data_IF_541104471808
#
_entry.id   IF_541104471808
#
_cell.length_a   1.000
_cell.length_b   1.000
_cell.length_c   1.000
_cell.angle_alpha   90.00
_cell.angle_beta   90.00
_cell.angle_gamma   90.00
#
_symmetry.space_group_name_H-M   'P 1'
#
loop_
_entity.id
_entity.type
_entity.pdbx_description
1 polymer ?
#
# COMPACT_ATOMS: atom_id res chain seq x y z
N UNK A 1 -9.33 -1.04 -22.52
CA UNK A 1 -10.41 -2.29 -22.40
C UNK A 1 -10.37 -2.08 -20.59
N UNK A 2 -11.33 -1.29 -20.52
CA UNK A 2 -12.11 -1.02 -18.50
C UNK A 2 -12.72 -2.18 -18.23
N UNK A 3 -11.49 -2.95 -17.52
CA UNK A 3 -11.91 -4.63 -17.54
C UNK A 3 -12.93 -4.34 -16.20
N UNK A 4 -13.67 -5.59 -16.46
CA UNK A 4 -14.38 -6.58 -15.56
C UNK A 4 -13.46 -6.70 -13.93
N UNK A 5 -12.61 -5.81 -13.67
CA UNK A 5 -11.64 -6.03 -12.20
C UNK A 5 -12.44 -5.65 -11.39
N UNK A 6 -12.38 -6.78 -10.33
CA UNK A 6 -13.20 -6.36 -8.52
C UNK A 6 -12.27 -5.61 -8.37
N UNK A 7 -12.96 -4.81 -6.77
CA UNK A 7 -11.87 -4.18 -6.17
C UNK A 7 -10.95 -5.46 -5.52
N UNK A 8 -11.27 -6.89 -4.96
CA UNK A 8 -10.56 -7.80 -4.50
C UNK A 8 -8.84 -8.05 -5.75
N UNK A 9 -9.80 -7.94 -7.02
CA UNK A 9 -8.67 -8.06 -8.10
C UNK A 9 -7.23 -7.17 -7.92
N UNK A 10 -8.14 -5.51 -7.81
CA UNK A 10 -7.10 -4.51 -8.01
C UNK A 10 -5.93 -4.30 -6.73
N UNK A 11 -6.49 -5.01 -5.36
CA UNK A 11 -5.68 -4.93 -4.16
C UNK A 11 -4.59 -6.46 -4.47
N UNK A 12 -5.19 -7.27 -4.98
CA UNK A 12 -4.48 -8.35 -5.02
C UNK A 12 -3.47 -8.09 -6.08
N UNK A 13 -3.68 -7.21 -7.33
CA UNK A 13 -2.43 -7.26 -8.23
C UNK A 13 -1.37 -6.00 -7.15
N UNK A 14 -1.76 -5.37 -6.87
CA UNK A 14 -0.94 -4.14 -6.47
C UNK A 14 0.35 -5.34 -5.22
N UNK A 15 -0.47 -6.21 -4.43
CA UNK A 15 0.01 -7.21 -3.70
C UNK A 15 1.33 -7.83 -4.18
N UNK A 16 0.92 -8.41 -5.71
CA UNK A 16 1.93 -9.15 -6.45
C UNK A 16 3.21 -7.94 -6.60
N UNK A 17 2.34 -7.03 -7.25
CA UNK A 17 3.70 -6.22 -7.14
C UNK A 17 4.89 -5.53 -6.46
N UNK A 18 3.95 -5.46 -5.14
CA UNK A 18 4.90 -5.12 -3.92
C UNK A 18 5.64 -6.36 -3.90
N UNK A 19 5.36 -7.54 -3.97
CA UNK A 19 6.30 -9.00 -3.45
C UNK A 19 7.26 -9.39 -4.68
N UNK A 20 7.04 -8.63 -5.98
CA UNK A 20 7.98 -8.80 -6.71
C UNK A 20 8.79 -7.67 -6.77
N UNK A 21 8.70 -6.31 -6.34
CA UNK A 21 9.70 -5.56 -6.39
C UNK A 21 10.24 -5.47 -5.13
N UNK A 22 10.27 -6.01 -3.94
CA UNK A 22 10.91 -6.84 -2.59
C UNK A 22 12.01 -7.77 -2.95
N UNK A 23 11.60 -8.67 -3.96
CA UNK A 23 12.47 -10.02 -4.55
C UNK A 23 13.39 -8.94 -5.31
N UNK A 24 13.38 -8.15 -6.36
CA UNK A 24 14.00 -7.47 -7.11
C UNK A 24 15.43 -6.53 -6.33
N UNK A 25 14.71 -6.12 -4.84
CA UNK A 25 15.95 -5.77 -3.73
C UNK A 25 16.61 -6.87 -3.00
N UNK A 26 16.15 -7.73 -3.00
CA UNK A 26 16.80 -9.03 -2.03
C UNK A 26 18.01 -9.53 -3.05
N UNK A 27 17.40 -9.86 -4.53
CA UNK A 27 18.01 -10.30 -5.28
C UNK A 27 19.41 -9.52 -5.96
N UNK A 28 19.22 -7.89 -5.82
CA UNK A 28 19.70 -6.85 -6.62
C UNK A 28 21.53 -7.62 -5.81
N UNK A 29 22.09 -6.90 -6.99
CA UNK A 29 24.20 -7.81 -6.72
C UNK A 29 24.74 -5.78 -6.27
N UNK A 30 24.08 -5.01 -7.24
CA UNK A 30 24.65 -3.96 -7.14
C UNK A 30 23.65 -2.48 -6.25
N UNK A 31 24.20 -1.42 -5.45
CA UNK A 31 23.72 -0.34 -5.12
C UNK A 31 22.68 0.23 -5.76
N UNK A 32 22.79 0.89 -7.19
CA UNK A 32 21.81 1.04 -7.93
C UNK A 32 20.33 1.19 -8.03
N UNK A 33 20.67 -0.45 -8.54
CA UNK A 33 18.98 -1.35 -8.50
C UNK A 33 18.94 -1.21 -6.99
N UNK A 34 19.49 -1.89 -6.00
CA UNK A 34 18.58 -1.91 -4.92
C UNK A 34 18.19 -0.35 -4.80
N UNK A 35 18.59 0.74 -4.90
CA UNK A 35 17.92 2.24 -4.47
C UNK A 35 17.01 1.81 -5.47
N UNK A 36 16.50 1.97 -6.60
CA UNK A 36 16.08 1.81 -7.56
C UNK A 36 14.41 1.20 -7.25
N UNK A 37 14.80 0.61 -7.14
CA UNK A 37 13.44 -1.09 -6.32
C UNK A 37 12.97 -0.44 -4.68
N UNK A 38 13.56 -0.21 -4.31
CA UNK A 38 14.12 0.58 -2.88
C UNK A 38 12.84 2.05 -3.18
N UNK A 39 13.04 2.32 -3.60
CA UNK A 39 12.15 3.81 -4.31
C UNK A 39 10.57 3.33 -4.77
N UNK A 40 10.82 2.31 -5.70
CA UNK A 40 9.54 1.90 -6.28
C UNK A 40 9.07 0.91 -5.60
N UNK A 41 9.11 0.26 -4.07
CA UNK A 41 8.54 -0.35 -3.73
C UNK A 41 8.05 0.43 -2.27
N UNK A 42 8.83 1.74 -2.05
CA UNK A 42 8.08 2.57 -1.35
C UNK A 42 6.78 3.07 -1.63
N UNK A 43 6.94 3.87 -3.21
CA UNK A 43 5.95 4.63 -3.69
C UNK A 43 4.41 3.55 -3.85
N UNK A 44 4.84 2.54 -4.57
CA UNK A 44 4.08 1.14 -4.11
C UNK A 44 2.82 0.71 -2.73
N UNK A 45 4.09 0.76 -2.28
CA UNK A 45 2.88 0.50 -0.65
C UNK A 45 2.94 1.42 -0.33
N UNK A 46 3.27 2.77 -0.12
CA UNK A 46 2.66 3.84 0.41
C UNK A 46 1.21 4.21 -0.16
N UNK A 47 1.25 3.85 -1.45
CA UNK A 47 -0.13 4.75 -2.21
C UNK A 47 -0.89 3.68 -1.78
N UNK A 48 -1.08 2.12 -2.11
CA UNK A 48 -1.50 0.81 -1.55
C UNK A 48 -2.21 1.21 -0.36
N UNK A 49 -1.38 1.19 0.80
CA UNK A 49 -2.03 1.15 2.33
C UNK A 49 -2.99 2.69 2.12
N UNK A 50 -3.05 3.48 1.79
CA UNK A 50 -3.91 4.99 1.66
C UNK A 50 -4.87 4.38 0.64
N UNK A 51 -4.54 4.03 0.09
CA UNK A 51 -5.69 3.41 -0.95
C UNK A 51 -6.96 2.29 -0.30
N UNK A 52 -6.55 1.66 0.61
CA UNK A 52 -7.38 0.89 1.08
C UNK A 52 -7.97 1.33 2.70
N UNK A 53 -7.37 2.12 3.38
CA UNK A 53 -7.63 3.32 4.29
C UNK A 53 -8.91 4.22 3.63
N UNK A 54 -8.66 4.68 2.22
CA UNK A 54 -9.68 5.66 2.23
C UNK A 54 -10.69 4.93 1.49
N UNK A 55 -10.36 3.44 0.93
CA UNK A 55 -11.60 3.07 -0.33
C UNK A 55 -12.35 1.77 0.10
N UNK A 56 -11.15 0.82 0.52
CA UNK A 56 -11.38 -0.87 1.03
C UNK A 56 -12.37 -0.79 2.41
N UNK A 57 -11.67 -0.18 3.75
CA UNK A 57 -12.13 -0.17 4.70
C UNK A 57 -13.13 0.21 5.02
N UNK A 58 -13.41 1.78 4.44
CA UNK A 58 -14.84 1.98 4.64
C UNK A 58 -15.87 1.13 3.97
N UNK A 59 -15.53 0.44 2.87
CA UNK A 59 -16.38 -0.46 2.25
C UNK A 59 -16.50 -1.63 2.99
N UNK A 60 -15.48 -2.43 4.17
CA UNK A 60 -15.94 -2.89 4.81
C UNK A 60 -16.64 -3.08 5.34
N UNK A 61 -16.38 -1.80 6.55
CA UNK A 61 -17.53 -0.99 7.69
C UNK A 61 -18.92 -0.83 7.10
N UNK A 62 -19.32 -0.62 5.60
CA UNK A 62 -20.53 -0.44 5.12
C UNK A 62 -20.88 -1.82 4.96
N UNK A 63 -20.32 -3.17 4.22
CA UNK A 63 -21.14 -3.63 3.55
C UNK A 63 -21.19 -5.40 4.44
N UNK A 64 -20.14 -5.38 5.32
CA UNK A 64 -19.27 -6.86 5.86
C UNK A 64 -19.90 -6.88 7.50
N UNK A 65 -20.66 -7.51 7.93
CA UNK A 65 -21.09 -8.10 9.08
C UNK A 65 -19.81 -8.32 10.10
N UNK A 66 -19.66 -7.16 11.35
CA UNK A 66 -18.44 -7.35 11.60
C UNK A 66 -17.36 -6.53 11.06
N UNK A 67 -17.66 -6.02 9.77
CA UNK A 67 -16.07 -4.95 9.01
C UNK A 67 -16.20 -4.28 9.62
N UNK A 68 -16.40 -3.61 10.57
CA UNK A 68 -15.57 -2.74 11.06
C UNK A 68 -14.50 -2.77 12.01
N UNK A 69 -14.78 -4.06 12.92
CA UNK A 69 -13.65 -4.57 13.76
C UNK A 69 -12.91 -5.16 12.49
N UNK A 70 -13.33 -5.48 11.52
CA UNK A 70 -12.16 -6.10 10.35
C UNK A 70 -10.91 -4.71 10.37
N UNK A 71 -11.58 -3.39 9.95
CA UNK A 71 -11.24 -2.94 8.93
C UNK A 71 -10.14 -1.52 9.88
N UNK A 72 -10.66 -1.85 11.58
CA UNK A 72 -10.31 -1.67 12.95
C UNK A 72 -8.56 -2.11 12.81
N UNK A 73 -8.59 -3.53 12.76
CA UNK A 73 -7.69 -4.44 12.93
C UNK A 73 -6.31 -4.04 11.77
N UNK A 74 -7.11 -3.98 10.50
CA UNK A 74 -6.31 -3.95 9.73
C UNK A 74 -5.85 -2.53 9.51
N UNK A 75 -5.91 -2.03 10.00
CA UNK A 75 -5.24 0.08 10.20
C UNK A 75 -4.13 -0.15 11.40
N UNK A 76 -4.24 -0.90 12.45
CA UNK A 76 -3.68 -1.55 13.49
C UNK A 76 -1.92 -1.72 12.17
N UNK A 77 -2.52 -3.12 11.69
CA UNK A 77 -1.26 -3.35 11.10
C UNK A 77 -0.77 -2.18 10.48
N UNK A 78 -1.43 -1.68 9.54
CA UNK A 78 -1.02 -0.82 8.25
C UNK A 78 0.09 0.33 9.35
N UNK A 79 -0.88 0.63 10.33
CA UNK A 79 0.16 1.44 10.99
C UNK A 79 1.77 0.97 11.55
N UNK A 80 1.91 -0.15 11.75
CA UNK A 80 3.17 -0.70 11.77
C UNK A 80 4.19 -0.77 10.55
N UNK A 81 3.15 -1.39 9.60
CA UNK A 81 3.60 -1.28 8.40
C UNK A 81 4.13 0.05 7.72
N UNK A 82 3.26 1.06 7.96
CA UNK A 82 3.81 2.37 7.47
C UNK A 82 5.05 2.57 8.78
N UNK A 83 5.05 2.60 10.12
CA UNK A 83 6.61 3.06 10.86
C UNK A 83 7.66 2.50 10.02
N UNK A 84 7.66 1.25 9.72
CA UNK A 84 8.92 0.35 9.19
C UNK A 84 8.88 0.80 8.01
N UNK A 85 8.28 1.09 7.09
CA UNK A 85 8.24 1.69 5.78
C UNK A 85 9.00 2.87 5.91
N UNK A 86 8.74 3.85 6.62
CA UNK A 86 8.93 4.87 6.98
C UNK A 86 10.45 5.10 7.51
N UNK A 87 11.24 4.52 8.32
CA UNK A 87 12.53 3.60 8.35
C UNK A 87 13.08 3.52 7.20
N UNK A 88 12.68 2.40 6.46
CA UNK A 88 13.29 2.16 5.15
C UNK A 88 13.57 2.83 4.62
N UNK A 89 12.88 3.67 3.75
CA UNK A 89 12.75 4.99 2.90
C UNK A 89 14.52 5.94 3.80
N UNK A 90 14.57 6.05 5.04
CA UNK A 90 15.45 6.62 4.79
C UNK A 90 16.76 5.70 4.64
N UNK A 91 16.97 4.61 4.26
CA UNK A 91 17.78 3.86 4.40
C UNK A 91 18.71 3.60 3.26
N UNK A 92 20.13 4.42 3.19
CA UNK A 92 20.58 3.72 2.20
C UNK A 92 21.02 2.03 1.67
N UNK A 93 21.47 2.03 0.60
CA UNK A 93 21.95 -0.01 0.46
C UNK A 93 22.64 -0.51 1.13
N UNK A 94 23.82 0.89 1.74
CA UNK A 94 25.40 0.27 2.06
C UNK A 94 25.03 0.41 4.13
N UNK A 95 23.53 0.81 4.55
CA UNK A 95 22.93 0.77 5.60
C UNK A 95 23.06 -0.81 6.10
N UNK A 96 23.92 -0.95 7.15
CA UNK A 96 23.49 -2.54 8.05
C UNK A 96 22.09 -2.92 8.16
N UNK A 97 21.50 -1.97 8.65
CA UNK A 97 20.02 -2.09 8.73
C UNK A 97 19.24 -2.22 7.38
N UNK A 98 19.73 -2.37 6.28
CA UNK A 98 19.04 -1.97 5.17
C UNK A 98 17.79 -3.02 4.91
N UNK A 99 18.83 -4.34 4.58
CA UNK A 99 18.37 -5.51 4.64
C UNK A 99 17.59 -6.04 5.78
N UNK A 100 17.74 -6.08 7.04
CA UNK A 100 16.93 -6.37 8.01
C UNK A 100 16.01 -5.60 8.29
N UNK A 101 16.27 -4.73 8.09
CA UNK A 101 14.49 -3.63 8.14
C UNK A 101 13.94 -4.37 7.04
N UNK A 102 13.93 -4.46 5.49
CA UNK A 102 13.33 -4.71 5.04
C UNK A 102 12.14 -5.95 4.46
N UNK A 103 13.79 -7.02 5.21
CA UNK A 103 12.82 -8.53 5.48
C UNK A 103 12.02 -8.30 6.77
N UNK A 104 11.79 -7.59 7.62
CA UNK A 104 11.16 -7.67 8.64
C UNK A 104 10.03 -6.94 8.41
N UNK A 105 9.77 -6.08 7.35
CA UNK A 105 8.55 -5.09 6.80
C UNK A 105 7.69 -6.33 6.30
N UNK A 106 8.44 -7.13 5.19
CA UNK A 106 7.88 -8.20 3.98
C UNK A 106 7.31 -9.18 4.92
N UNK A 107 8.08 -9.53 6.36
CA UNK A 107 7.58 -10.82 6.91
C UNK A 107 5.99 -10.66 7.82
N UNK A 108 5.78 -9.03 8.21
CA UNK A 108 5.20 -8.66 9.03
C UNK A 108 3.78 -8.23 7.91
N UNK A 109 4.31 -8.01 6.74
CA UNK A 109 3.18 -7.32 5.46
C UNK A 109 2.76 -8.46 4.72
N UNK A 110 3.51 -9.37 4.66
CA UNK A 110 2.77 -10.50 3.84
C UNK A 110 2.08 -11.67 4.86
N UNK A 111 1.61 -11.79 5.88
CA UNK A 111 0.66 -11.98 7.30
C UNK A 111 -0.29 -11.49 7.29
N UNK A 112 -0.02 -9.85 6.78
CA UNK A 112 -1.40 -9.16 6.58
C UNK A 112 -2.28 -9.38 5.10
N UNK A 113 -1.03 -9.16 4.40
CA UNK A 113 -1.89 -9.92 3.07
C UNK A 113 -2.89 -11.19 3.13
N UNK A 114 -1.98 -11.78 3.59
CA UNK A 114 -2.75 -13.46 3.60
C UNK A 114 -3.48 -13.02 4.61
N UNK A 115 -4.14 -12.71 5.34
CA UNK A 115 -5.13 -12.58 6.06
C UNK A 115 -6.35 -11.62 5.55
N UNK A 116 -5.80 -11.05 4.75
CA UNK A 116 -6.91 -9.51 3.92
C UNK A 116 -7.15 -10.78 2.65
N UNK A 117 -6.14 -10.95 2.02
CA UNK A 117 -6.67 -11.63 1.04
C UNK A 117 -7.44 -13.32 1.13
N UNK A 118 -7.75 -14.00 2.17
CA UNK A 118 -8.47 -14.79 2.30
C UNK A 118 -9.52 -14.88 3.61
N UNK A 119 -9.76 -13.25 3.83
CA UNK A 119 -10.89 -13.11 5.12
C UNK A 119 -11.47 -12.36 4.59
N UNK A 120 -10.62 -10.85 3.98
CA UNK A 120 -11.48 -9.55 3.98
C UNK A 120 -11.68 -9.35 3.32
N UNK A 121 -10.95 -9.50 1.89
CA UNK A 121 -11.42 -9.27 0.62
C UNK A 121 -12.44 -10.39 0.00
N UNK A 122 -12.48 -11.07 0.79
CA UNK A 122 -13.44 -12.96 0.23
C UNK A 122 -14.95 -12.35 0.95
N UNK A 123 -14.84 -11.71 2.13
CA UNK A 123 -16.40 -11.45 3.01
C UNK A 123 -16.62 -10.08 2.11
N UNK A 124 -15.80 -9.10 1.48
CA UNK A 124 -16.48 -8.12 1.03
C UNK A 124 -17.05 -8.39 -0.71
N UNK A 125 -16.47 -9.41 -1.32
CA UNK A 125 -16.77 -9.55 -2.29
C UNK A 125 -18.32 -10.32 -2.32
N UNK A 126 -18.18 -11.20 -1.53
CA UNK A 126 -19.65 -11.67 -1.21
C UNK A 126 -21.21 -10.59 -0.63
N UNK A 127 -20.36 -9.52 -0.38
CA UNK A 127 -21.49 -8.80 0.86
C UNK A 127 -21.38 -7.36 -0.04
N UNK A 128 -20.64 -7.06 -1.39
CA UNK A 128 -21.10 -6.23 -2.34
C UNK A 128 -21.80 -7.16 -3.88
N UNK A 129 -22.49 -5.85 -3.97
CA UNK A 129 -22.73 -6.21 -5.69
C UNK A 129 -22.43 -6.12 -6.49
N UNK A 130 -21.88 -6.92 -7.68
CA UNK A 130 -20.52 -6.72 -8.69
C UNK A 130 -20.15 -5.66 -9.29
N UNK A 131 -21.07 -4.74 -9.44
CA UNK A 131 -21.35 -3.67 -9.75
C UNK A 131 -20.34 -2.41 -9.08
N UNK A 132 -20.80 -2.54 -7.80
CA UNK A 132 -20.34 -1.44 -6.53
C UNK A 132 -18.78 -2.26 -6.33
N UNK A 133 -18.20 -3.24 -6.29
CA UNK A 133 -17.05 -4.06 -6.65
C UNK A 133 -16.31 -3.14 -7.62
N UNK A 134 -16.53 -3.14 -8.52
CA UNK A 134 -16.22 -2.51 -9.58
C UNK A 134 -15.95 -0.72 -9.79
N UNK A 135 -16.78 -0.13 -9.15
CA UNK A 135 -16.99 1.30 -8.69
C UNK A 135 -15.82 1.50 -7.76
N UNK A 136 -15.96 0.20 -6.65
CA UNK A 136 -14.94 0.40 -5.76
C UNK A 136 -13.40 0.28 -6.11
N UNK A 137 -12.66 -0.71 -6.88
CA UNK A 137 -11.58 -1.11 -7.79
C UNK A 137 -10.91 0.50 -8.62
N UNK A 138 -12.24 1.18 -9.15
CA UNK A 138 -11.98 2.11 -10.04
C UNK A 138 -11.63 3.30 -9.04
N UNK A 139 -12.55 3.64 -7.98
CA UNK A 139 -12.00 4.16 -6.73
C UNK A 139 -10.39 3.99 -6.23
N UNK A 140 -10.32 3.09 -5.69
CA UNK A 140 -9.19 3.14 -5.40
C UNK A 140 -7.94 2.58 -6.08
N UNK A 141 -8.11 2.65 -7.98
CA UNK A 141 -6.80 2.87 -8.28
C UNK A 141 -7.03 4.80 -8.40
N UNK A 142 -7.89 5.39 -8.71
CA UNK A 142 -8.27 6.31 -8.68
C UNK A 142 -7.65 7.53 -7.79
N UNK A 143 -7.64 6.59 -6.31
CA UNK A 143 -7.44 7.31 -5.12
C UNK A 143 -5.88 7.65 -5.12
N UNK A 144 -5.41 6.48 -5.38
CA UNK A 144 -3.97 6.39 -5.69
C UNK A 144 -3.13 6.87 -6.44
N UNK A 145 -3.52 7.84 -7.55
CA UNK A 145 -3.17 9.07 -8.38
C UNK A 145 -2.72 10.09 -7.46
N UNK A 146 -3.69 10.35 -6.38
CA UNK A 146 -3.75 11.97 -5.68
C UNK A 146 -2.83 11.67 -4.07
N UNK A 147 -2.92 10.44 -3.68
CA UNK A 147 -2.33 10.91 -2.33
C UNK A 147 -0.77 10.43 -2.28
N UNK A 148 0.02 10.50 -1.15
CA UNK A 148 1.62 10.29 -0.88
C UNK A 148 2.17 9.28 -1.17
N UNK A 149 3.53 9.27 -1.78
CA UNK A 149 3.99 8.52 -2.61
C UNK A 149 5.51 7.51 -1.48
N UNK A 150 5.30 8.52 -0.34
CA UNK A 150 6.39 7.89 0.98
C UNK A 150 5.35 7.90 2.18
N UNK A 151 6.02 7.26 3.02
CA UNK A 151 5.15 7.16 4.69
C UNK A 151 5.37 7.91 5.31
N UNK A 152 4.51 7.93 5.85
CA UNK A 152 4.22 9.61 6.63
C UNK A 152 3.41 9.12 8.12
N UNK A 153 4.02 7.90 9.02
CA UNK A 153 3.29 7.40 9.86
C UNK A 153 2.70 8.21 10.84
N UNK A 154 2.55 9.87 11.13
CA UNK A 154 2.16 10.44 11.66
C UNK A 154 0.65 11.09 11.11
N UNK A 155 0.43 10.65 10.11
CA UNK A 155 -0.86 10.96 9.26
C UNK A 155 -2.08 10.28 9.72
N UNK A 156 -3.07 10.98 10.20
CA UNK A 156 -4.65 10.08 10.53
C UNK A 156 -4.69 8.60 9.66
N UNK A 157 -4.99 7.73 9.91
CA UNK A 157 -5.77 6.78 8.97
C UNK A 157 -6.90 6.54 8.74
N UNK A 158 -8.07 7.77 9.13
CA UNK A 158 -9.26 7.67 9.01
C UNK A 158 -9.86 8.78 8.26
N UNK A 159 -10.71 8.67 7.06
CA UNK A 159 -11.58 10.06 6.77
C UNK A 159 -12.27 10.44 8.10
N UNK A 160 -12.13 11.97 7.47
CA UNK A 160 -11.80 13.02 6.37
C UNK A 160 -10.37 13.02 6.74
N UNK A 161 -9.82 12.95 8.03
CA UNK A 161 -8.39 13.60 8.21
C UNK A 161 -7.55 13.18 7.51
N UNK A 162 -7.41 11.86 7.41
CA UNK A 162 -6.27 11.30 6.14
C UNK A 162 -6.29 11.95 4.64
N UNK A 163 -7.77 12.17 4.24
CA UNK A 163 -7.69 12.70 2.94
C UNK A 163 -7.21 14.38 3.05
N UNK A 164 -7.41 15.04 3.87
CA UNK A 164 -6.70 16.48 4.51
C UNK A 164 -5.36 15.90 4.28
N UNK A 165 -4.41 15.17 5.21
CA UNK A 165 -3.35 15.06 5.33
C UNK A 165 -2.55 14.55 3.91
N UNK A 166 -2.93 13.44 3.09
CA UNK A 166 -2.61 13.22 2.39
C UNK A 166 -2.62 14.36 1.14
N UNK A 167 -3.41 15.36 0.88
CA UNK A 167 -3.74 16.23 0.28
C UNK A 167 -2.59 17.44 0.45
N UNK A 168 -2.20 17.52 1.85
CA UNK A 168 -0.91 18.29 1.75
C UNK A 168 0.55 17.63 1.76
N UNK A 169 0.39 16.56 2.08
CA UNK A 169 1.91 15.59 1.54
C UNK A 169 2.15 15.28 0.14
N UNK A 170 0.87 14.99 -0.67
CA UNK A 170 1.44 14.51 -1.66
C UNK A 170 2.27 15.45 -3.07
N UNK A 171 1.66 16.27 -2.97
CA UNK A 171 2.53 17.57 -3.74
C UNK A 171 3.98 17.60 -3.23
N UNK A 172 4.38 17.76 -2.33
CA UNK A 172 5.93 17.66 -1.73
C UNK A 172 6.76 16.26 -2.38
N UNK A 173 5.67 15.32 -1.79
CA UNK A 173 6.26 13.72 -2.18
C UNK A 173 6.87 13.41 -3.55
N UNK A 174 5.54 13.85 -4.48
CA UNK A 174 5.53 13.95 -5.90
C UNK A 174 6.61 14.83 -6.47
N UNK A 175 7.13 15.84 -6.15
CA UNK A 175 8.34 16.22 -6.38
C UNK A 175 9.29 15.91 -6.09
N UNK A 176 9.38 15.92 -4.45
CA UNK A 176 10.79 14.55 -4.55
C UNK A 176 10.66 13.24 -5.65
N UNK A 177 10.02 13.08 -6.10
CA UNK A 177 10.02 11.70 -7.07
C UNK A 177 10.72 11.87 -8.55
N UNK A 178 10.65 13.31 -8.73
CA UNK A 178 11.03 14.20 -9.67
C UNK A 178 12.77 13.62 -9.31
N UNK A 179 13.25 13.68 -8.72
CA UNK A 179 14.74 13.92 -8.33
C UNK A 179 15.31 12.58 -7.74
N UNK A 180 13.90 11.40 -7.38
CA UNK A 180 14.58 10.05 -7.16
C UNK A 180 14.68 9.19 -8.11
N UNK A 181 15.73 7.46 -7.84
CA UNK A 181 15.95 6.74 -9.52
C UNK A 181 14.60 5.73 -8.96
N UNK A 182 14.36 5.70 -10.04
CA UNK A 182 13.46 4.61 -10.34
C UNK A 182 14.18 3.38 -10.96
N UNK A 183 13.46 2.19 -11.45
CA UNK A 183 13.84 1.09 -12.59
C UNK A 183 13.64 2.06 -14.18
N UNK A 184 14.16 1.73 -14.90
CA UNK A 184 14.02 2.13 -16.22
C UNK A 184 13.19 0.75 -16.99
N UNK A 185 12.08 1.48 -17.32
CA UNK A 185 11.05 0.32 -18.26
C UNK A 185 11.64 0.05 -19.32
#
# INVERSE_FOLDING_TARGET
MTGNTSVSDAVKHDHREIEQYYDQIINATDADTKTRYQNLFTWELARHSIGEELVVYPALEKYVDGGKAMADRDRQEHRKVKEMLYKFQQLSPSDNQFEPTIKRLMSDLAEHIKEEETEDLVKLEQAVPTAESRSLAASFKRTKMFVPTRSHPSAPDKPPFETVAGLLAAPIDKLGDIFRKFPKE
#
